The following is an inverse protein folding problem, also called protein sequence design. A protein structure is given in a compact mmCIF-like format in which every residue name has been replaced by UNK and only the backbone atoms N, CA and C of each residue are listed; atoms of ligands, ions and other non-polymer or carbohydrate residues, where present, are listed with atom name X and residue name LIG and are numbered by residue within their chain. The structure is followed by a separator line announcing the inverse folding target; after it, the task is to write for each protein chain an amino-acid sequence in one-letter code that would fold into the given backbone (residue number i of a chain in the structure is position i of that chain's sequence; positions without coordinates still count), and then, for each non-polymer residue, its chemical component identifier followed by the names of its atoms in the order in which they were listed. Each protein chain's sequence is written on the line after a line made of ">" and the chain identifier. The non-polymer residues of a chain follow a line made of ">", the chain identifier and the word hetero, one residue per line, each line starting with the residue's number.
data_IF_318967332647
#
_entry.id   IF_318967332647
#
_cell.length_a   1.000
_cell.length_b   1.000
_cell.length_c   1.000
_cell.angle_alpha   90.00
_cell.angle_beta   90.00
_cell.angle_gamma   90.00
#
_symmetry.space_group_name_H-M   'P 1'
#
loop_
_entity.id
_entity.type
_entity.pdbx_description
1 polymer ?
#
# COMPACT_ATOMS: atom_id res chain seq x y z
N UNK A 1 -25.27 -13.88 -16.42
CA UNK A 1 -24.97 -12.49 -16.68
C UNK A 1 -23.72 -12.10 -16.12
N UNK A 2 -23.12 -11.84 -16.97
CA UNK A 2 -21.61 -12.09 -16.20
C UNK A 2 -21.02 -10.39 -16.97
N UNK A 3 -21.19 -9.61 -15.72
CA UNK A 3 -20.48 -8.53 -15.71
C UNK A 3 -19.14 -8.02 -15.81
N UNK A 4 -18.95 -8.27 -17.19
CA UNK A 4 -17.19 -7.64 -17.15
C UNK A 4 -17.36 -5.82 -16.83
N UNK A 5 -16.38 -6.22 -15.46
CA UNK A 5 -16.01 -4.77 -14.78
C UNK A 5 -15.06 -4.44 -15.66
N UNK A 6 -15.18 -3.52 -16.35
CA UNK A 6 -14.13 -3.09 -17.22
C UNK A 6 -13.12 -1.91 -16.27
N UNK A 7 -12.91 -2.52 -15.33
CA UNK A 7 -11.22 -1.69 -14.70
C UNK A 7 -10.79 -0.88 -15.50
N UNK A 8 -11.01 0.09 -15.33
CA UNK A 8 -10.37 1.51 -15.75
C UNK A 8 -9.19 1.59 -15.03
N UNK A 9 -8.36 1.03 -15.55
CA UNK A 9 -7.07 0.26 -14.69
C UNK A 9 -6.09 2.08 -14.45
N UNK A 10 -6.16 2.93 -15.43
CA UNK A 10 -5.51 4.52 -15.71
C UNK A 10 -5.98 5.03 -14.69
N UNK A 11 -7.20 5.66 -14.47
CA UNK A 11 -7.91 6.45 -13.04
C UNK A 11 -7.35 5.65 -11.59
N UNK A 12 -7.19 4.42 -11.68
CA UNK A 12 -6.97 3.59 -10.55
C UNK A 12 -5.44 3.75 -10.13
N UNK A 13 -4.47 3.55 -10.90
CA UNK A 13 -2.75 3.79 -10.32
C UNK A 13 -2.60 4.82 -10.03
N UNK A 14 -3.23 6.29 -10.63
CA UNK A 14 -2.70 7.65 -10.16
C UNK A 14 -3.33 8.10 -9.12
N UNK A 15 -4.57 7.24 -8.72
CA UNK A 15 -5.20 7.80 -6.95
C UNK A 15 -4.38 6.76 -6.06
N UNK A 16 -3.40 5.56 -6.21
CA UNK A 16 -2.88 4.71 -5.71
C UNK A 16 -1.15 5.38 -5.41
N UNK A 17 -1.16 5.97 -6.65
CA UNK A 17 0.59 6.78 -6.82
C UNK A 17 0.18 7.77 -6.03
N UNK A 18 -0.56 8.72 -5.89
CA UNK A 18 -1.23 9.58 -5.15
C UNK A 18 -0.54 9.90 -3.51
N UNK A 19 -1.22 8.77 -3.35
CA UNK A 19 -1.58 8.07 -1.78
C UNK A 19 0.18 7.51 -1.60
N UNK A 20 0.77 6.56 -2.58
CA UNK A 20 2.42 6.64 -2.20
C UNK A 20 3.14 7.32 -2.13
N UNK A 21 2.94 8.54 -3.21
CA UNK A 21 3.58 9.70 -3.49
C UNK A 21 3.73 10.49 -1.96
N UNK A 22 2.35 10.79 -1.56
CA UNK A 22 2.11 11.52 -0.05
C UNK A 22 3.02 10.44 0.94
N UNK A 23 2.73 9.59 1.10
CA UNK A 23 3.02 8.08 2.53
C UNK A 23 4.87 8.20 1.94
N UNK A 24 5.24 8.57 1.35
CA UNK A 24 7.00 8.62 0.62
C UNK A 24 7.19 10.25 1.10
N UNK A 25 6.83 10.92 1.17
CA UNK A 25 7.28 12.25 1.21
C UNK A 25 7.11 12.47 2.78
N UNK A 26 6.21 11.69 3.69
CA UNK A 26 5.86 11.60 4.82
C UNK A 26 6.91 10.94 5.81
N UNK A 27 7.01 10.07 5.25
CA UNK A 27 8.10 8.72 5.91
C UNK A 27 9.75 10.07 5.65
N UNK A 28 9.66 10.48 4.61
CA UNK A 28 11.08 10.78 4.12
C UNK A 28 11.45 11.87 4.91
N UNK A 29 10.22 12.22 5.31
CA UNK A 29 10.77 13.81 5.93
C UNK A 29 10.96 13.55 7.70
N UNK A 30 10.28 12.47 8.06
CA UNK A 30 10.88 11.78 9.75
C UNK A 30 12.28 10.98 9.33
N UNK A 31 12.72 10.09 8.40
CA UNK A 31 13.66 9.84 8.48
C UNK A 31 14.95 10.33 8.34
N UNK A 32 14.56 11.76 7.48
CA UNK A 32 16.27 12.56 7.16
C UNK A 32 16.37 13.12 8.27
N UNK A 33 15.64 12.86 9.91
CA UNK A 33 16.32 13.62 10.95
C UNK A 33 16.64 12.37 12.01
N UNK A 34 16.44 11.49 11.41
CA UNK A 34 16.64 10.60 12.86
C UNK A 34 17.98 9.52 12.39
N UNK A 35 19.00 9.86 13.36
CA UNK A 35 20.60 9.27 12.81
C UNK A 35 20.45 7.75 13.02
N UNK A 36 19.66 6.70 11.94
CA UNK A 36 19.29 5.88 11.62
C UNK A 36 20.01 5.24 10.19
N UNK A 37 20.23 4.29 10.16
CA UNK A 37 21.17 3.52 8.86
C UNK A 37 20.19 3.98 8.12
N UNK A 38 20.29 3.89 6.56
CA UNK A 38 19.63 3.43 5.33
C UNK A 38 18.95 2.02 5.55
N UNK A 39 19.55 1.16 5.65
CA UNK A 39 18.67 0.07 5.62
C UNK A 39 17.18 -0.06 6.89
N UNK A 40 17.42 0.40 7.83
CA UNK A 40 16.49 0.24 8.86
C UNK A 40 15.55 1.57 8.86
N UNK A 41 15.60 2.63 7.88
CA UNK A 41 15.09 3.85 7.51
C UNK A 41 14.45 3.12 6.52
N UNK A 42 14.84 2.39 5.26
CA UNK A 42 14.07 1.66 4.39
C UNK A 42 13.63 0.81 4.89
N UNK A 43 13.62 -0.04 6.06
CA UNK A 43 12.31 -1.12 6.35
C UNK A 43 11.33 -0.63 7.04
N UNK A 44 11.80 0.19 8.00
CA UNK A 44 10.74 1.09 8.53
C UNK A 44 9.28 1.90 8.24
N UNK A 45 10.24 2.56 6.85
CA UNK A 45 9.19 3.02 5.76
C UNK A 45 8.47 2.01 5.43
N UNK A 46 8.87 0.49 4.71
CA UNK A 46 8.33 -0.34 4.28
C UNK A 46 6.85 -0.85 4.87
N UNK A 47 7.17 -1.00 6.20
CA UNK A 47 6.38 -1.76 6.92
C UNK A 47 5.35 -0.41 7.58
N UNK A 48 5.75 0.86 7.74
CA UNK A 48 4.97 1.96 7.87
C UNK A 48 3.87 1.70 6.27
N UNK A 49 4.81 2.07 5.52
CA UNK A 49 3.42 1.87 4.09
C UNK A 49 2.84 0.87 3.99
N UNK A 50 2.90 -0.55 4.54
CA UNK A 50 2.46 -1.60 4.37
C UNK A 50 1.03 -1.53 5.41
N UNK A 51 1.44 -1.04 6.74
CA UNK A 51 0.21 -0.75 7.65
C UNK A 51 -0.49 0.23 7.38
N UNK A 52 -0.69 1.10 5.94
CA UNK A 52 -1.13 2.32 5.95
C UNK A 52 -2.09 1.89 4.85
N UNK A 53 -1.57 0.90 3.84
CA UNK A 53 -2.35 0.08 2.63
C UNK A 53 -2.98 -0.88 3.22
N UNK A 54 -2.92 -1.38 4.81
CA UNK A 54 -3.81 -2.05 5.08
C UNK A 54 -4.59 -1.76 5.77
N UNK A 55 -4.80 -0.57 6.41
CA UNK A 55 -5.94 0.67 7.01
C UNK A 55 -6.71 1.16 5.53
N UNK A 56 -5.89 1.26 4.21
CA UNK A 56 -7.17 1.98 3.67
C UNK A 56 -7.75 0.57 2.90
N UNK A 57 -7.21 -0.59 2.31
CA UNK A 57 -7.86 -2.02 2.25
C UNK A 57 -9.03 -2.26 2.80
N UNK A 58 -8.95 -1.78 4.42
CA UNK A 58 -10.07 -2.43 5.25
C UNK A 58 -10.82 -1.18 5.23
N UNK A 59 -10.42 -0.05 5.33
CA UNK A 59 -11.65 0.96 5.13
C UNK A 59 -12.33 1.21 3.17
N UNK A 60 -12.09 0.22 2.39
CA UNK A 60 -12.82 0.65 0.96
C UNK A 60 -13.54 -0.99 1.12
N UNK A 61 -13.17 -2.12 2.13
CA UNK A 61 -13.99 -3.15 2.64
C UNK A 61 -15.69 -2.82 3.34
N UNK A 62 -15.07 -1.93 4.07
CA UNK A 62 -16.34 -1.36 4.94
C UNK A 62 -17.16 -0.51 4.17
N UNK A 63 -17.09 -0.09 2.93
CA UNK A 63 -18.35 0.45 1.89
C UNK A 63 -18.67 -0.71 1.37
N UNK A 64 -20.02 -0.67 0.69
CA UNK A 64 -20.57 -1.46 -0.44
C UNK A 64 -20.02 -1.32 -1.60
N UNK A 65 -20.06 -0.01 -1.74
CA UNK A 65 -19.54 0.35 -3.39
C UNK A 65 -17.96 0.07 -3.75
N UNK A 66 -16.95 -0.21 -2.69
CA UNK A 66 -15.50 -0.26 -2.76
C UNK A 66 -15.30 -1.49 -2.40
N UNK A 67 -16.15 -2.34 -1.80
CA UNK A 67 -15.52 -3.82 -1.21
C UNK A 67 -14.93 -4.39 -2.54
N UNK A 68 -15.22 -4.65 -3.65
CA UNK A 68 -13.90 -5.27 -4.11
C UNK A 68 -12.42 -4.71 -4.27
N UNK A 69 -12.90 -3.48 -4.09
CA UNK A 69 -11.28 -2.83 -4.15
C UNK A 69 -10.33 -2.90 -2.90
N UNK A 70 -11.24 -2.77 -1.93
CA UNK A 70 -10.45 -3.69 -0.28
C UNK A 70 -10.03 -5.02 -0.45
N UNK A 71 -10.74 -6.01 -0.92
CA UNK A 71 -10.50 -7.16 -1.19
C UNK A 71 -9.06 -7.20 -1.92
N UNK A 72 -9.01 -6.85 -3.13
CA UNK A 72 -8.04 -6.87 -3.96
C UNK A 72 -7.09 -6.26 -3.23
N UNK A 73 -6.94 -5.05 -2.97
CA UNK A 73 -5.74 -4.07 -2.21
C UNK A 73 -5.38 -5.34 -1.20
N UNK A 74 -6.00 -6.09 -0.24
CA UNK A 74 -5.64 -6.65 0.81
C UNK A 74 -4.86 -8.13 0.44
N UNK A 75 -5.42 -8.97 -0.77
CA UNK A 75 -5.01 -9.73 -1.29
C UNK A 75 -3.16 -9.12 -2.07
N UNK A 76 -3.56 -8.17 -2.88
CA UNK A 76 -2.16 -7.72 -3.22
C UNK A 76 -1.20 -7.40 -1.77
N UNK A 77 -1.40 -6.90 -1.06
CA UNK A 77 -0.54 -6.95 0.08
C UNK A 77 0.06 -7.80 0.69
N UNK A 78 -1.07 -9.12 1.21
CA UNK A 78 -0.40 -10.18 1.61
C UNK A 78 0.36 -11.10 0.43
N UNK A 79 0.35 -10.80 -0.70
CA UNK A 79 1.53 -11.33 -1.75
C UNK A 79 2.86 -10.42 -1.22
N UNK A 80 2.65 -8.88 -1.43
CA UNK A 80 3.98 -8.85 -1.08
C UNK A 80 4.60 -8.85 0.14
N UNK A 81 3.95 -9.05 1.37
CA UNK A 81 4.16 -9.07 2.46
C UNK A 81 5.01 -10.56 2.38
N UNK A 82 4.87 -11.43 1.55
CA UNK A 82 4.77 -12.91 1.76
C UNK A 82 6.36 -12.65 0.64
N UNK A 83 6.15 -11.93 0.02
CA UNK A 83 7.83 -11.87 -0.89
C UNK A 83 9.25 -11.45 -0.18
N UNK A 84 8.26 -10.40 0.69
CA UNK A 84 9.66 -9.26 1.45
C UNK A 84 9.72 -10.30 2.77
N UNK A 85 9.00 -11.11 2.97
CA UNK A 85 9.52 -11.73 4.24
C UNK A 85 10.61 -12.82 4.10
N UNK A 86 10.54 -13.52 2.63
CA UNK A 86 11.39 -14.34 1.68
C UNK A 86 12.62 -13.92 1.71
N UNK A 87 12.80 -12.96 1.28
CA UNK A 87 13.79 -12.11 1.09
C UNK A 87 15.14 -11.41 1.75
N UNK A 88 14.31 -11.31 3.25
CA UNK A 88 15.35 -11.05 3.99
C UNK A 88 15.05 -11.52 5.47
N UNK A 89 15.73 -12.35 5.51
CA UNK A 89 15.80 -13.00 6.93
C UNK A 89 16.44 -12.61 8.08
#
# INVERSE_FOLDING_TARGET
>A
MKMRLKLDTGSYTSQFEEVLQRIWRRNREIFEKESMSVEQSCYDFQKAGIRQLRAVAKREQMLPETVEKGVLLSQCLDTIVKKTNSHYP
#
